data_IF_484486560864
#
_entry.id   IF_484486560864
#
_cell.length_a   1.000
_cell.length_b   1.000
_cell.length_c   1.000
_cell.angle_alpha   90.00
_cell.angle_beta   90.00
_cell.angle_gamma   90.00
#
_symmetry.space_group_name_H-M   'P 1'
#
loop_
_entity.id
_entity.type
_entity.pdbx_description
1 polymer ?
#
# COMPACT_ATOMS: atom_id res chain seq x y z
N UNK A 1 -4.33 2.84 10.06
CA UNK A 1 -3.26 3.25 8.94
C UNK A 1 -5.13 3.85 7.56
N UNK A 2 -5.73 3.06 7.48
CA UNK A 2 -6.81 3.56 6.29
C UNK A 2 -7.85 5.19 6.86
N UNK A 3 -7.81 5.28 8.18
CA UNK A 3 -8.44 6.64 8.16
C UNK A 3 -7.45 7.68 7.94
N UNK A 4 -6.11 8.00 8.29
CA UNK A 4 -5.03 8.34 8.30
C UNK A 4 -4.83 8.84 6.38
N UNK A 5 -4.77 7.65 5.73
CA UNK A 5 -4.62 7.79 4.32
C UNK A 5 -5.86 8.54 3.88
N UNK A 6 -7.01 8.33 4.40
CA UNK A 6 -8.57 9.17 3.48
C UNK A 6 -8.41 10.52 3.49
N UNK A 7 -7.44 11.26 4.53
CA UNK A 7 -7.48 12.63 4.86
C UNK A 7 -6.20 13.22 3.84
N UNK A 8 -5.10 12.40 3.29
CA UNK A 8 -4.27 12.52 2.71
C UNK A 8 -4.88 12.60 1.17
N UNK A 9 -4.32 13.72 0.10
CA UNK A 9 -4.39 13.50 -0.96
C UNK A 9 -4.77 12.67 -1.71
N UNK A 10 -5.08 12.20 -3.42
CA UNK A 10 -5.26 11.22 -4.25
C UNK A 10 -4.34 11.02 -5.30
N UNK A 11 -3.07 10.29 -4.68
CA UNK A 11 -2.67 9.95 -5.95
C UNK A 11 -3.27 9.66 -7.27
N UNK A 12 -3.64 9.85 -8.46
CA UNK A 12 -4.71 9.31 -8.78
C UNK A 12 -4.21 8.59 -10.17
N UNK A 13 -2.96 9.05 -10.28
CA UNK A 13 -2.31 8.28 -11.58
C UNK A 13 -1.88 6.67 -11.19
N UNK A 14 -1.81 6.75 -9.71
CA UNK A 14 -1.31 5.03 -8.58
C UNK A 14 -2.99 4.61 -8.99
N UNK A 15 -3.65 5.44 -8.20
CA UNK A 15 -4.96 4.89 -7.99
C UNK A 15 -5.78 4.22 -9.43
N UNK A 16 -5.16 4.90 -10.87
CA UNK A 16 -5.56 4.42 -12.02
C UNK A 16 -4.82 3.08 -12.18
N UNK A 17 -3.75 2.95 -11.83
CA UNK A 17 -2.77 1.62 -11.86
C UNK A 17 -3.09 0.21 -11.26
N UNK A 18 -4.17 0.53 -9.71
CA UNK A 18 -4.63 -0.50 -8.97
C UNK A 18 -5.55 -0.86 -9.92
N UNK A 19 -6.72 0.35 -10.31
CA UNK A 19 -7.92 -0.18 -10.50
C UNK A 19 -7.72 -0.96 -12.36
N UNK A 20 -6.82 -0.72 -12.88
CA UNK A 20 -6.16 -1.49 -14.34
C UNK A 20 -5.58 -3.14 -14.14
N UNK A 21 -5.22 -2.78 -13.07
CA UNK A 21 -4.99 -3.99 -12.53
C UNK A 21 -5.88 -4.78 -12.05
N UNK A 22 -7.16 -4.63 -11.42
CA UNK A 22 -8.29 -4.99 -10.99
C UNK A 22 -9.49 -5.24 -12.16
N UNK A 23 -9.04 -4.65 -13.30
CA UNK A 23 -10.18 -4.93 -14.77
C UNK A 23 -9.63 -6.07 -14.86
N UNK A 24 -7.99 -6.23 -15.12
CA UNK A 24 -7.20 -6.78 -15.68
C UNK A 24 -7.11 -8.25 -15.09
N UNK A 25 -7.69 -7.93 -13.50
CA UNK A 25 -7.80 -9.67 -13.08
C UNK A 25 -9.55 -10.40 -13.64
N UNK A 26 -10.90 -9.00 -12.99
CA UNK A 26 -11.93 -9.49 -13.53
C UNK A 26 -12.22 -9.77 -14.43
N UNK A 27 -11.24 -9.26 -15.78
CA UNK A 27 -11.18 -9.41 -17.00
C UNK A 27 -11.20 -10.71 -17.51
N UNK A 28 -10.14 -11.28 -16.83
CA UNK A 28 -9.57 -12.87 -16.83
C UNK A 28 -10.61 -13.65 -15.97
N UNK A 29 -11.30 -13.49 -15.18
CA UNK A 29 -11.91 -14.22 -14.31
C UNK A 29 -13.49 -14.57 -14.64
N UNK A 30 -13.93 -12.86 -15.73
CA UNK A 30 -15.19 -13.14 -16.19
C UNK A 30 -15.37 -13.98 -17.54
N UNK A 31 -13.96 -14.36 -18.25
CA UNK A 31 -13.44 -15.05 -20.15
C UNK A 31 -13.48 -16.61 -19.04
N UNK A 32 -13.22 -16.79 -17.95
CA UNK A 32 -12.96 -17.93 -17.60
C UNK A 32 -14.55 -18.52 -17.37
N UNK A 33 -15.03 -17.75 -16.48
CA UNK A 33 -16.82 -18.01 -16.17
C UNK A 33 -17.55 -17.96 -17.71
N UNK A 34 -17.09 -17.47 -18.97
CA UNK A 34 -17.95 -17.46 -20.02
C UNK A 34 -19.15 -16.18 -20.14
N UNK A 35 -18.71 -15.20 -19.75
CA UNK A 35 -19.69 -14.00 -19.68
C UNK A 35 -19.70 -13.23 -20.98
N UNK A 36 -21.08 -12.67 -21.28
CA UNK A 36 -20.80 -12.37 -22.31
C UNK A 36 -19.89 -11.11 -22.49
N UNK A 37 -19.71 -10.70 -24.06
CA UNK A 37 -18.71 -9.45 -24.14
C UNK A 37 -18.88 -7.99 -23.59
N UNK A 38 -20.31 -7.69 -23.80
CA UNK A 38 -21.30 -6.25 -23.48
C UNK A 38 -20.95 -6.17 -21.90
N UNK A 39 -21.63 -7.23 -21.67
CA UNK A 39 -21.70 -7.35 -19.78
C UNK A 39 -20.50 -7.45 -19.01
N UNK A 40 -19.24 -8.03 -19.82
CA UNK A 40 -18.21 -8.04 -19.43
C UNK A 40 -17.48 -6.06 -19.48
N UNK A 41 -17.69 -5.64 -20.68
CA UNK A 41 -17.11 -4.22 -20.72
C UNK A 41 -18.32 -3.47 -19.37
N UNK A 42 -19.57 -3.30 -18.97
CA UNK A 42 -20.61 -3.10 -18.43
C UNK A 42 -19.78 -3.39 -17.01
N UNK A 43 -19.53 -4.34 -16.61
CA UNK A 43 -18.94 -4.86 -15.07
C UNK A 43 -17.98 -3.90 -14.95
N UNK A 44 -16.83 -3.78 -15.54
CA UNK A 44 -15.54 -3.43 -16.03
C UNK A 44 -15.44 -1.62 -15.63
N UNK A 45 -16.51 -1.33 -16.39
CA UNK A 45 -16.92 0.46 -15.77
C UNK A 45 -17.02 0.73 -14.69
N UNK A 46 -17.72 -0.48 -13.35
CA UNK A 46 -18.12 -0.27 -12.42
C UNK A 46 -16.89 -0.33 -11.74
N UNK A 47 -15.24 -1.04 -12.15
CA UNK A 47 -14.54 -1.13 -11.57
C UNK A 47 -13.64 -0.23 -10.38
N UNK A 48 -13.73 0.07 -9.60
CA UNK A 48 -13.10 1.43 -8.60
C UNK A 48 -12.14 0.66 -7.99
N UNK A 49 -11.15 1.46 -7.47
CA UNK A 49 -10.05 1.46 -6.73
C UNK A 49 -10.75 0.75 -5.12
N UNK A 50 -9.83 0.06 -4.43
CA UNK A 50 -10.26 -0.43 -3.13
C UNK A 50 -10.44 0.84 -2.16
N UNK A 51 -11.62 0.71 -1.54
CA UNK A 51 -11.62 1.61 -0.24
C UNK A 51 -12.40 1.32 0.75
N UNK A 52 -11.35 0.85 1.96
CA UNK A 52 -11.31 0.18 3.29
C UNK A 52 -12.18 0.90 3.86
N UNK A 53 -12.73 0.24 4.63
CA UNK A 53 -13.72 1.09 5.55
C UNK A 53 -14.75 2.25 4.92
N UNK A 54 -15.18 2.03 4.04
CA UNK A 54 -16.11 3.49 2.92
C UNK A 54 -16.91 3.84 3.88
N UNK A 55 -17.86 2.45 4.32
CA UNK A 55 -19.24 2.70 4.87
C UNK A 55 -19.13 3.37 6.34
N UNK A 56 -17.77 3.05 7.24
CA UNK A 56 -17.48 3.43 8.22
C UNK A 56 -16.90 5.45 8.20
N UNK A 57 -16.15 5.29 6.91
CA UNK A 57 -15.89 6.27 6.88
C UNK A 57 -16.38 7.76 6.59
N UNK A 58 -17.37 6.85 5.93
CA UNK A 58 -18.73 7.71 5.03
C UNK A 58 -19.40 8.67 6.35
N UNK A 59 -19.77 7.62 6.51
CA UNK A 59 -21.20 7.43 7.65
C UNK A 59 -20.73 9.00 9.08
N UNK A 60 -19.32 8.14 9.24
CA UNK A 60 -18.83 9.19 10.70
C UNK A 60 -18.23 10.52 10.05
N UNK A 61 -17.84 10.41 9.08
CA UNK A 61 -17.82 11.71 8.40
C UNK A 61 -18.69 12.75 8.50
N UNK A 62 -19.50 12.13 7.44
CA UNK A 62 -21.18 12.88 7.05
C UNK A 62 -21.88 12.92 8.47
N UNK A 63 -21.52 12.28 9.76
CA UNK A 63 -22.16 13.06 10.99
C UNK A 63 -21.74 13.64 11.78
N UNK A 64 -20.49 13.86 10.92
CA UNK A 64 -19.55 15.05 11.73
C UNK A 64 -19.70 16.19 11.05
N UNK A 65 -19.88 16.32 10.18
CA UNK A 65 -19.97 17.04 8.97
C UNK A 65 -21.30 17.80 9.42
N UNK A 66 -22.60 17.12 9.23
CA UNK A 66 -23.70 17.99 10.32
C UNK A 66 -23.73 19.05 10.91
N UNK A 67 -22.41 18.39 12.13
CA UNK A 67 -22.64 19.03 13.02
C UNK A 67 -21.75 20.54 12.90
N UNK A 68 -20.81 20.57 11.99
CA UNK A 68 -19.88 21.60 11.82
C UNK A 68 -20.18 22.06 10.45
N UNK A 69 -21.20 23.04 10.55
CA UNK A 69 -21.09 23.67 8.81
C UNK A 69 -19.82 24.04 8.43
N UNK A 70 -19.12 24.78 8.91
CA UNK A 70 -17.81 25.38 7.87
C UNK A 70 -16.94 24.03 7.44
N UNK A 71 -17.36 22.93 7.35
CA UNK A 71 -16.49 21.69 6.67
C UNK A 71 -16.91 21.63 5.63
N UNK A 72 -17.67 22.73 5.22
CA UNK A 72 -18.18 22.61 3.44
C UNK A 72 -17.11 22.66 2.31
N UNK A 73 -17.36 21.51 1.62
CA UNK A 73 -16.57 20.97 0.40
C UNK A 73 -15.14 20.58 0.99
N UNK A 74 -15.02 19.80 1.88
CA UNK A 74 -13.93 18.80 2.19
C UNK A 74 -14.73 17.53 2.25
N UNK A 75 -13.47 16.46 1.98
CA UNK A 75 -14.50 15.50 1.74
C UNK A 75 -13.32 14.19 2.02
N UNK A 76 -13.42 13.15 3.12
CA UNK A 76 -12.92 11.86 2.85
C UNK A 76 -12.39 11.08 1.47
N UNK A 77 -11.51 10.68 1.70
CA UNK A 77 -11.53 10.02 0.16
C UNK A 77 -10.36 8.68 0.23
N UNK A 78 -11.35 7.57 0.80
CA UNK A 78 -10.87 6.16 0.57
C UNK A 78 -9.82 5.69 -0.32
N UNK A 79 -8.67 4.96 0.54
CA UNK A 79 -7.61 4.50 -0.52
C UNK A 79 -7.39 3.67 0.33
N UNK A 80 -6.18 2.56 -0.55
CA UNK A 80 -5.45 1.48 0.17
C UNK A 80 -3.79 1.43 -0.13
N UNK A 81 -3.44 2.73 -0.78
CA UNK A 81 -2.25 1.68 -1.14
C UNK A 81 -1.36 2.02 -0.17
N UNK A 82 -0.86 2.87 1.23
CA UNK A 82 -0.05 2.49 1.92
C UNK A 82 -0.28 1.19 3.27
N UNK A 83 -1.79 1.28 3.03
CA UNK A 83 -2.32 -0.07 3.52
C UNK A 83 -2.06 -1.46 3.04
N UNK A 84 -2.12 -1.30 2.02
CA UNK A 84 -1.83 -2.54 0.82
C UNK A 84 -0.33 -2.73 1.02
N UNK A 85 0.49 -1.93 1.22
CA UNK A 85 1.89 -1.83 1.20
C UNK A 85 2.17 -2.03 2.88
N UNK A 86 1.61 -2.10 3.78
CA UNK A 86 1.81 -2.43 5.12
C UNK A 86 1.51 -3.89 5.36
N UNK A 87 0.12 -3.86 4.53
CA UNK A 87 -0.47 -5.28 5.30
C UNK A 87 -0.03 -6.19 4.37
N UNK A 88 0.28 -6.47 3.42
CA UNK A 88 1.50 -7.59 2.05
C UNK A 88 2.78 -7.10 2.60
N UNK A 89 3.03 -6.19 2.94
CA UNK A 89 4.88 -6.12 3.52
C UNK A 89 5.58 -6.09 2.49
N UNK A 90 4.91 -5.17 1.84
CA UNK A 90 5.84 -5.17 0.45
C UNK A 90 6.34 -4.30 0.05
N UNK A 91 7.45 -4.11 -0.28
CA UNK A 91 8.80 -3.44 -0.66
C UNK A 91 8.49 -2.55 -1.58
N UNK A 92 9.29 -0.86 -1.48
CA UNK A 92 8.82 -0.20 -2.37
C UNK A 92 9.32 -0.42 -3.91
N UNK A 93 10.34 -1.08 -4.15
CA UNK A 93 10.68 -1.49 -5.64
C UNK A 93 9.41 -2.89 -6.03
N UNK A 94 9.13 -3.40 -4.98
CA UNK A 94 8.15 -4.47 -5.73
C UNK A 94 6.79 -4.31 -6.03
N UNK A 95 6.47 -2.85 -5.06
CA UNK A 95 4.84 -2.44 -5.06
C UNK A 95 5.26 -1.38 -7.07
N UNK A 96 6.30 -0.52 -7.06
CA UNK A 96 6.59 -0.24 -8.30
C UNK A 96 6.60 -1.17 -9.65
N UNK A 97 7.51 -1.94 -9.13
CA UNK A 97 7.21 -3.32 -10.25
C UNK A 97 5.67 -3.57 -11.08
N UNK A 98 5.38 -3.76 -9.25
CA UNK A 98 3.68 -5.12 -9.51
C UNK A 98 2.83 -3.49 -10.43
N UNK A 99 2.60 -2.64 -10.17
CA UNK A 99 1.77 -1.71 -10.94
C UNK A 99 2.22 -0.85 -12.18
N UNK A 100 3.94 -0.89 -12.79
CA UNK A 100 4.20 -0.60 -13.55
C UNK A 100 4.21 1.04 -13.13
N UNK A 101 4.94 1.78 -12.06
CA UNK A 101 5.06 2.65 -11.37
C UNK A 101 6.29 3.40 -11.70
N UNK A 102 7.29 2.95 -12.45
CA UNK A 102 8.41 3.08 -12.91
C UNK A 102 8.74 5.18 -12.91
N UNK A 103 7.89 5.44 -13.56
CA UNK A 103 7.95 7.01 -13.93
C UNK A 103 7.05 7.53 -13.39
N UNK A 104 6.99 7.20 -11.92
CA UNK A 104 6.01 7.81 -10.75
C UNK A 104 6.45 7.38 -9.03
N UNK A 105 7.44 6.75 -9.33
CA UNK A 105 8.32 6.85 -7.77
C UNK A 105 8.16 7.50 -6.77
N UNK A 106 8.30 9.03 -7.52
CA UNK A 106 8.50 10.27 -6.45
C UNK A 106 7.20 10.46 -6.48
N UNK A 107 5.95 10.18 -7.02
CA UNK A 107 4.42 10.00 -6.90
C UNK A 107 4.28 9.25 -5.51
N UNK A 108 4.60 8.11 -5.50
CA UNK A 108 4.22 6.93 -4.74
C UNK A 108 4.98 7.02 -3.46
N UNK A 109 6.47 7.78 -3.16
CA UNK A 109 7.31 8.05 -2.27
C UNK A 109 6.95 9.16 -2.03
N UNK A 110 5.97 10.27 -2.00
CA UNK A 110 5.23 11.54 -1.87
C UNK A 110 3.84 10.99 -0.99
N UNK A 111 3.69 9.96 -1.97
CA UNK A 111 2.02 10.00 -0.92
C UNK A 111 2.31 8.77 0.79
N UNK A 112 2.80 8.15 0.29
CA UNK A 112 4.25 7.15 1.32
C UNK A 112 4.25 8.15 2.18
N UNK A 113 4.96 9.69 1.96
CA UNK A 113 5.78 10.51 2.84
C UNK A 113 4.35 11.02 3.54
N UNK A 114 3.55 11.61 2.94
CA UNK A 114 2.12 12.56 3.37
C UNK A 114 1.93 11.51 4.34
N UNK A 115 0.97 10.13 3.79
CA UNK A 115 0.56 9.27 5.31
C UNK A 115 1.29 8.69 6.11
N UNK A 116 2.53 9.02 5.78
CA UNK A 116 3.13 8.51 7.35
C UNK A 116 3.79 10.19 8.32
N UNK A 117 3.55 11.44 7.84
CA UNK A 117 3.64 11.95 8.29
C UNK A 117 1.71 12.50 9.59
N UNK A 118 1.00 12.27 8.73
CA UNK A 118 -0.79 12.34 9.13
C UNK A 118 -0.27 11.19 10.50
N UNK A 119 -0.17 9.74 9.97
CA UNK A 119 0.13 8.87 11.14
C UNK A 119 0.49 9.38 12.28
N UNK A 120 2.05 9.67 11.83
CA UNK A 120 2.98 10.23 13.23
C UNK A 120 2.40 11.64 14.12
N UNK A 121 1.77 12.64 13.07
CA UNK A 121 1.59 13.74 13.64
C UNK A 121 -0.18 13.78 14.50
N UNK A 122 -1.03 12.77 13.71
CA UNK A 122 -2.79 12.92 13.68
C UNK A 122 -3.44 12.07 15.09
N UNK A 123 -2.22 10.85 15.03
CA UNK A 123 -2.39 9.89 16.27
C UNK A 123 -1.45 10.32 17.70
N UNK A 124 -2.77 10.57 18.72
CA UNK A 124 -2.00 10.74 19.94
C UNK A 124 -1.35 9.34 20.38
N UNK A 125 -0.16 9.53 21.18
CA UNK A 125 0.95 8.80 21.67
C UNK A 125 0.20 7.55 22.55
N UNK A 126 -1.30 8.05 23.13
CA UNK A 126 -1.44 6.96 24.18
C UNK A 126 -2.56 6.41 23.64
N UNK A 127 -2.63 6.57 22.33
CA UNK A 127 -3.87 5.69 21.05
C UNK A 127 -2.81 4.86 20.14
N UNK A 128 -1.74 5.10 20.18
CA UNK A 128 -1.15 4.37 19.53
C UNK A 128 -0.79 2.95 19.96
N UNK A 129 -1.08 1.64 19.54
CA UNK A 129 -1.21 0.14 19.55
C UNK A 129 -0.10 -0.51 19.03
N UNK A 130 0.56 -1.30 19.70
CA UNK A 130 2.13 -1.89 18.89
C UNK A 130 2.23 -2.28 17.78
N UNK A 131 0.56 -2.66 16.68
CA UNK A 131 0.70 -2.54 15.49
C UNK A 131 0.78 -1.00 14.90
N UNK A 132 -0.08 0.22 15.97
CA UNK A 132 0.17 1.37 14.93
C UNK A 132 1.60 2.20 15.37
N UNK A 133 2.16 1.64 16.41
CA UNK A 133 3.81 1.77 15.96
C UNK A 133 5.00 1.14 15.27
N UNK A 134 4.92 -0.59 15.05
CA UNK A 134 5.14 -1.01 14.12
C UNK A 134 5.12 -0.12 12.23
N UNK A 135 3.82 0.59 11.88
CA UNK A 135 3.14 0.90 11.38
C UNK A 135 4.25 2.21 11.09
N UNK A 136 4.74 3.10 12.42
CA UNK A 136 5.43 4.30 11.72
C UNK A 136 6.98 4.30 11.66
N UNK A 137 7.38 3.08 12.60
CA UNK A 137 8.78 2.38 12.07
C UNK A 137 8.80 1.78 10.30
N UNK A 138 7.62 0.93 10.04
CA UNK A 138 7.69 0.41 8.38
C UNK A 138 7.93 1.58 7.61
N UNK A 139 6.93 2.54 7.83
CA UNK A 139 6.74 3.52 6.79
C UNK A 139 8.32 4.37 6.99
N UNK A 140 8.60 4.87 8.45
CA UNK A 140 9.66 5.17 8.37
C UNK A 140 11.15 5.44 7.72
N UNK A 141 11.26 4.03 7.99
CA UNK A 141 12.35 3.13 7.12
C UNK A 141 12.23 2.58 6.11
N UNK A 142 11.22 2.61 5.34
CA UNK A 142 10.83 2.10 4.23
C UNK A 142 11.53 3.86 3.05
N UNK A 143 10.89 4.70 3.84
CA UNK A 143 11.01 6.25 3.17
C UNK A 143 12.43 6.47 3.28
N UNK A 144 12.93 6.40 4.62
CA UNK A 144 14.74 7.00 4.39
C UNK A 144 15.27 5.87 3.35
N UNK A 145 15.09 4.65 3.42
CA UNK A 145 15.53 3.30 2.15
C UNK A 145 15.57 4.53 1.22
N UNK A 146 14.73 4.50 0.50
CA UNK A 146 13.95 5.11 -0.59
C UNK A 146 14.97 6.30 -1.07
N UNK A 147 14.58 7.63 -0.09
CA UNK A 147 14.82 8.68 -0.21
C UNK A 147 16.72 8.80 -0.56
N UNK A 148 17.62 7.90 0.21
CA UNK A 148 18.87 7.45 0.05
C UNK A 148 19.01 7.18 -1.20
N UNK A 149 18.30 5.92 -1.27
CA UNK A 149 18.29 4.98 -2.57
C UNK A 149 18.34 6.15 -3.83
N UNK A 150 17.40 7.21 -4.14
CA UNK A 150 17.11 7.76 -5.37
C UNK A 150 18.17 8.75 -5.24
N UNK A 151 19.00 9.15 -4.05
CA UNK A 151 20.03 10.50 -4.07
C UNK A 151 21.32 9.63 -4.47
N UNK A 152 21.77 8.29 -4.18
CA UNK A 152 22.59 8.00 -4.56
C UNK A 152 22.51 7.81 -6.29
N UNK A 153 21.31 7.19 -6.67
CA UNK A 153 21.30 6.91 -7.93
C UNK A 153 21.36 8.59 -8.88
N UNK A 154 20.77 9.28 -8.37
CA UNK A 154 21.20 11.00 -8.79
C UNK A 154 22.30 11.28 -8.92
N UNK A 155 23.13 11.08 -7.96
CA UNK A 155 24.88 11.26 -8.28
C UNK A 155 25.39 10.54 -9.33
N UNK A 156 25.07 9.29 -9.50
CA UNK A 156 26.02 8.30 -9.77
C UNK A 156 25.06 8.78 -11.65
N UNK A 157 24.16 9.38 -11.87
CA UNK A 157 23.63 10.07 -13.12
C UNK A 157 24.28 11.01 -13.14
N UNK A 158 24.92 12.39 -11.89
CA UNK A 158 25.77 13.06 -12.46
C UNK A 158 26.91 12.95 -12.78
N UNK A 159 27.53 12.00 -12.03
CA UNK A 159 29.27 11.49 -11.84
C UNK A 159 28.98 10.27 -11.86
N UNK A 160 29.38 9.46 -13.27
CA UNK A 160 29.42 7.98 -13.34
C UNK A 160 30.39 7.48 -12.40
N UNK A 161 31.62 8.37 -11.93
CA UNK A 161 32.66 7.59 -11.48
C UNK A 161 32.66 7.70 -9.51
N UNK A 162 31.20 8.61 -9.40
CA UNK A 162 30.83 8.55 -7.88
C UNK A 162 30.74 7.12 -7.27
N UNK A 163 31.17 6.86 -6.48
CA UNK A 163 31.38 6.00 -5.38
C UNK A 163 31.09 6.38 -4.22
N UNK A 164 29.63 5.97 -3.29
CA UNK A 164 29.03 6.26 -2.42
C UNK A 164 30.64 5.64 -1.22
N UNK A 165 30.67 7.37 -0.25
CA UNK A 165 31.36 6.67 0.85
C UNK A 165 30.90 5.45 1.46
N UNK A 166 31.49 4.32 1.47
CA UNK A 166 30.88 3.16 2.84
C UNK A 166 30.92 3.74 4.07
N UNK A 167 30.04 4.82 4.37
CA UNK A 167 29.41 5.25 5.68
C UNK A 167 29.29 4.31 5.89
N UNK A 168 30.07 3.34 6.93
CA UNK A 168 29.64 2.30 7.46
C UNK A 168 27.88 1.63 7.47
N UNK A 169 27.89 0.60 7.26
CA UNK A 169 26.33 0.22 7.16
C UNK A 169 26.22 -0.34 8.53
N UNK A 170 26.45 0.39 9.56
CA UNK A 170 25.78 -0.03 10.47
C UNK A 170 24.33 1.46 11.37
N UNK A 171 24.51 2.11 10.19
CA UNK A 171 23.71 3.80 10.37
C UNK A 171 22.57 3.93 9.81
N UNK A 172 22.73 2.84 7.82
CA UNK A 172 21.87 2.96 7.37
C UNK A 172 21.10 2.16 7.72
N UNK A 173 19.29 1.99 7.78
CA UNK A 173 18.81 1.12 8.50
C UNK A 173 19.24 -0.48 6.85
N UNK A 174 19.77 -1.55 7.19
CA UNK A 174 19.85 -2.39 6.39
C UNK A 174 18.25 -2.66 5.88
N UNK A 175 18.51 -2.55 4.20
CA UNK A 175 17.50 -2.94 3.57
C UNK A 175 16.89 -4.44 3.82
N UNK A 176 16.20 -4.48 4.62
CA UNK A 176 15.37 -6.06 4.98
C UNK A 176 16.05 -6.90 4.11
N UNK A 177 17.34 -7.57 4.02
CA UNK A 177 17.87 -8.75 3.37
C UNK A 177 17.79 -10.35 3.57
N UNK A 178 16.49 -10.02 4.13
CA UNK A 178 15.12 -10.99 4.13
C UNK A 178 14.34 -10.19 5.10
N UNK A 179 13.61 -10.38 4.48
CA UNK A 179 11.90 -9.95 6.03
C UNK A 179 12.30 -11.29 6.25
N UNK A 180 12.53 -11.07 7.99
CA UNK A 180 12.58 -11.95 9.09
C UNK A 180 11.20 -12.34 9.23
N UNK A 181 10.06 -12.86 8.57
CA UNK A 181 8.77 -13.56 8.69
C UNK A 181 8.42 -14.18 9.86
N UNK A 182 9.70 -14.47 10.83
CA UNK A 182 9.78 -14.87 11.94
C UNK A 182 9.80 -14.03 13.24
N UNK A 183 9.82 -12.59 13.35
CA UNK A 183 10.17 -11.47 14.30
C UNK A 183 8.78 -11.28 14.63
N UNK A 184 7.51 -11.67 13.56
CA UNK A 184 6.30 -11.76 14.54
C UNK A 184 6.12 -13.21 14.96
N UNK A 185 5.99 -14.00 16.05
CA UNK A 185 5.96 -15.36 15.57
C UNK A 185 4.39 -15.36 15.72
N UNK A 186 3.71 -14.48 15.92
CA UNK A 186 1.94 -14.48 15.74
C UNK A 186 1.53 -14.69 14.54
N UNK A 187 1.87 -13.45 13.44
CA UNK A 187 1.98 -13.16 12.27
C UNK A 187 2.18 -14.16 11.42
N UNK A 188 3.51 -14.88 11.76
CA UNK A 188 4.36 -15.90 10.88
C UNK A 188 3.15 -17.36 11.31
N UNK A 189 3.06 -17.61 12.31
CA UNK A 189 1.92 -18.72 12.59
C UNK A 189 0.61 -18.26 11.87
N UNK A 190 0.20 -17.17 11.23
CA UNK A 190 -0.88 -17.08 10.66
C UNK A 190 -1.18 -17.36 9.40
N UNK A 191 0.21 -16.95 8.90
CA UNK A 191 0.75 -16.79 7.04
C UNK A 191 0.60 -18.55 6.88
N UNK A 192 1.52 -19.08 7.88
CA UNK A 192 1.54 -20.37 7.75
C UNK A 192 0.16 -21.30 7.87
N UNK A 193 -0.52 -21.33 8.70
CA UNK A 193 -1.76 -21.26 8.32
C UNK A 193 -2.74 -21.35 7.38
N UNK A 194 -2.74 -20.13 7.21
CA UNK A 194 -3.32 -19.81 5.80
C UNK A 194 -2.78 -20.83 4.34
N UNK A 195 -1.60 -20.71 3.93
CA UNK A 195 -0.99 -21.66 3.27
C UNK A 195 -1.44 -22.81 2.87
N UNK A 196 -1.16 -23.66 4.46
CA UNK A 196 -1.26 -25.08 4.56
C UNK A 196 -2.95 -25.40 4.34
N UNK A 197 -3.62 -24.38 4.74
CA UNK A 197 -4.84 -24.60 4.43
C UNK A 197 -5.21 -24.20 2.69
N UNK A 198 -4.49 -23.79 2.49
CA UNK A 198 -4.88 -23.33 0.56
C UNK A 198 -3.98 -24.22 0.34
N UNK A 199 -3.02 -25.30 0.77
CA UNK A 199 -2.16 -25.93 0.12
C UNK A 199 -3.65 -27.65 -0.08
N UNK A 200 -4.26 -27.94 1.07
CA UNK A 200 -5.02 -28.90 1.81
C UNK A 200 -6.18 -28.41 0.94
N UNK A 201 -6.40 -27.42 0.77
CA UNK A 201 -7.71 -27.07 -0.46
C UNK A 201 -7.12 -27.56 -2.24
N UNK A 202 -6.54 -27.19 -2.41
CA UNK A 202 -5.53 -27.26 -4.01
C UNK A 202 -5.60 -29.00 -4.53
N UNK A 203 -5.44 -29.67 -3.02
CA UNK A 203 -4.70 -31.25 -3.01
C UNK A 203 -6.39 -31.49 -3.25
N UNK A 204 -7.02 -31.49 -2.30
CA UNK A 204 -8.38 -31.53 -2.41
C UNK A 204 -9.35 -31.45 -4.09
N UNK A 205 -8.80 -30.17 -4.25
CA UNK A 205 -9.22 -30.26 -5.67
C UNK A 205 -8.97 -30.77 -6.89
N UNK A 206 -7.79 -31.47 -6.24
CA UNK A 206 -6.88 -32.77 -7.39
C UNK A 206 -7.14 -34.13 -7.73
N UNK A 207 -8.51 -34.07 -6.60
CA UNK A 207 -9.05 -35.52 -6.78
C UNK A 207 -10.44 -35.73 -7.48
N UNK A 208 -10.85 -34.65 -8.10
CA UNK A 208 -12.33 -34.58 -9.31
C UNK A 208 -11.38 -34.52 -10.66
#
# INVERSE_FOLDING_TARGET
MTLCEAIVEDPEAILRRQVDRLKTEKMAEMKAAGVEYDERIAKLEEVEHVKPLREFLYDTFNAFAAAHPWVEGENVRPKSIAREMFEGYRSFADYVKDYGLERMEGLLLRHLTQVWKVLAQTVPDSAKTDEVAEMEVYFRELIRGVDASLLEEWERRKNPEWVAEETDGADKPSRPTSFDVTRDEKAFRRLVRAEIFAQLQRALSWDE
#
